data_IF_065512864225
#
_entry.id   IF_065512864225
#
_cell.length_a   1.000
_cell.length_b   1.000
_cell.length_c   1.000
_cell.angle_alpha   90.00
_cell.angle_beta   90.00
_cell.angle_gamma   90.00
#
_symmetry.space_group_name_H-M   'P 1'
#
loop_
_entity.id
_entity.type
_entity.pdbx_description
1 polymer ?
#
# COMPACT_ATOMS: atom_id res chain seq x y z
N UNK A 1 -4.28 -42.26 32.68
CA UNK A 1 -2.77 -41.67 32.75
C UNK A 1 -2.56 -40.93 31.07
N UNK A 2 -3.54 -40.43 30.40
CA UNK A 2 -3.22 -40.47 28.93
C UNK A 2 -3.64 -39.27 28.09
N UNK A 3 -4.59 -38.44 29.17
CA UNK A 3 -5.04 -37.57 28.75
C UNK A 3 -4.46 -35.93 29.51
N UNK A 4 -3.48 -35.98 30.02
CA UNK A 4 -2.53 -34.72 30.89
C UNK A 4 -1.56 -35.19 30.18
N UNK A 5 -0.59 -35.85 29.63
CA UNK A 5 0.21 -35.10 28.62
C UNK A 5 -0.18 -34.61 26.93
N UNK A 6 -1.46 -34.51 26.81
CA UNK A 6 -1.98 -33.34 25.63
C UNK A 6 -1.69 -32.10 26.13
N UNK A 7 -1.91 -31.72 27.51
CA UNK A 7 -2.18 -30.27 27.84
C UNK A 7 -0.65 -29.79 27.53
N UNK A 8 0.58 -30.09 28.01
CA UNK A 8 1.24 -29.68 28.67
C UNK A 8 2.78 -29.32 26.56
N UNK A 9 1.69 -29.99 25.79
CA UNK A 9 2.30 -29.56 24.45
C UNK A 9 1.59 -28.54 23.66
N UNK A 10 0.75 -27.93 24.09
CA UNK A 10 -0.06 -26.91 23.76
C UNK A 10 0.64 -25.03 24.14
N UNK A 11 1.15 -25.22 24.89
CA UNK A 11 1.83 -24.06 25.76
C UNK A 11 3.31 -23.69 25.12
N UNK A 12 3.49 -24.51 23.82
CA UNK A 12 5.38 -24.12 23.49
C UNK A 12 4.86 -23.64 21.94
N UNK A 13 3.80 -22.97 21.64
CA UNK A 13 3.63 -22.57 20.61
C UNK A 13 4.64 -21.87 19.58
N UNK A 14 4.88 -22.43 18.13
CA UNK A 14 6.00 -22.27 17.41
C UNK A 14 6.20 -20.82 17.09
N UNK A 15 5.28 -19.36 17.78
CA UNK A 15 5.39 -18.19 17.41
C UNK A 15 6.68 -17.92 18.39
N UNK A 16 7.62 -18.35 19.29
CA UNK A 16 8.69 -18.21 20.12
C UNK A 16 10.33 -17.93 19.60
N UNK A 17 10.12 -18.21 18.20
CA UNK A 17 11.50 -18.32 17.34
C UNK A 17 11.19 -17.13 16.52
N UNK A 18 10.50 -16.41 15.68
CA UNK A 18 10.17 -15.36 14.66
C UNK A 18 10.52 -14.08 14.86
N UNK A 19 10.59 -13.41 16.28
CA UNK A 19 10.81 -12.07 17.19
C UNK A 19 11.60 -12.15 18.08
N UNK A 20 13.39 -12.55 17.03
CA UNK A 20 14.56 -11.95 17.60
C UNK A 20 14.92 -11.30 16.65
N UNK A 21 15.29 -9.82 17.07
CA UNK A 21 16.03 -9.03 16.17
C UNK A 21 17.58 -9.24 16.10
N UNK A 22 17.83 -9.38 14.56
CA UNK A 22 19.48 -9.13 14.74
C UNK A 22 19.92 -8.10 15.16
N UNK A 23 21.46 -8.55 15.79
CA UNK A 23 22.29 -7.25 16.39
C UNK A 23 22.22 -6.35 15.59
N UNK A 24 22.10 -5.02 15.98
CA UNK A 24 22.58 -3.53 15.43
C UNK A 24 21.61 -3.16 14.46
N UNK A 25 20.29 -3.49 14.11
CA UNK A 25 19.15 -3.00 13.16
C UNK A 25 17.62 -2.84 14.02
N UNK A 26 17.30 -1.83 13.82
CA UNK A 26 16.14 -1.32 14.94
C UNK A 26 14.75 -1.79 13.89
N UNK A 27 13.79 -2.68 14.61
CA UNK A 27 12.88 -3.52 14.09
C UNK A 27 11.96 -2.05 13.28
N UNK A 28 11.37 -2.43 11.98
CA UNK A 28 10.44 -1.53 11.24
C UNK A 28 9.14 -2.42 12.48
N UNK A 29 8.27 -1.71 13.23
CA UNK A 29 6.93 -1.59 14.31
C UNK A 29 6.17 -2.67 13.05
N UNK A 30 5.02 -3.55 14.06
CA UNK A 30 4.03 -4.17 13.15
C UNK A 30 2.97 -2.84 12.62
N UNK A 31 3.07 -2.99 11.49
CA UNK A 31 1.85 -2.51 10.47
C UNK A 31 0.59 -3.02 10.55
N UNK A 32 -0.01 -2.98 11.69
CA UNK A 32 -1.41 -3.49 12.00
C UNK A 32 -2.15 -2.65 11.76
N UNK A 33 -3.16 -3.09 10.87
CA UNK A 33 -4.19 -2.66 10.74
C UNK A 33 -5.08 -2.97 9.26
N UNK A 34 -5.52 -3.96 9.06
CA UNK A 34 -6.41 -3.90 8.16
C UNK A 34 -7.61 -3.00 8.50
N UNK A 35 -8.24 -2.45 7.47
CA UNK A 35 -8.89 -1.40 7.36
C UNK A 35 -9.91 -1.83 8.19
N UNK A 36 -10.40 -1.37 9.05
CA UNK A 36 -11.87 -1.08 9.80
C UNK A 36 -13.10 -1.68 8.65
N UNK A 37 -13.78 -2.61 9.37
CA UNK A 37 -14.88 -3.23 8.65
C UNK A 37 -15.57 -1.75 8.53
N UNK A 38 -16.66 -1.47 7.66
CA UNK A 38 -17.57 -0.25 7.15
C UNK A 38 -18.07 0.02 8.47
N UNK A 39 -18.28 -0.59 9.79
CA UNK A 39 -19.30 -0.41 11.19
C UNK A 39 -17.95 0.28 12.12
N UNK A 40 -17.06 0.65 11.73
CA UNK A 40 -16.18 1.27 13.02
C UNK A 40 -15.62 2.19 12.52
N UNK A 41 -15.58 2.86 11.88
CA UNK A 41 -15.14 4.40 11.46
C UNK A 41 -16.30 5.66 11.76
N UNK A 42 -16.69 5.51 13.04
CA UNK A 42 -17.45 6.62 13.82
C UNK A 42 -16.33 6.94 14.73
N UNK A 43 -15.42 7.53 14.64
CA UNK A 43 -14.84 8.24 15.42
C UNK A 43 -14.27 10.11 14.78
N UNK A 44 -15.79 10.25 14.65
CA UNK A 44 -16.10 12.20 14.77
C UNK A 44 -15.47 12.61 13.03
N UNK A 45 -16.48 12.52 12.26
CA UNK A 45 -15.97 13.45 11.21
C UNK A 45 -16.45 15.13 11.20
N UNK A 46 -16.42 16.06 10.88
CA UNK A 46 -16.29 17.44 10.66
C UNK A 46 -17.64 17.61 11.23
N UNK A 47 -17.86 19.09 12.13
CA UNK A 47 -18.88 18.85 13.08
C UNK A 47 -20.02 19.81 11.35
N UNK A 48 -20.27 19.36 10.57
CA UNK A 48 -21.20 20.15 9.87
C UNK A 48 -22.88 19.32 9.56
N UNK A 49 -22.44 17.91 9.83
CA UNK A 49 -23.64 17.36 10.11
C UNK A 49 -24.59 17.47 11.36
N UNK A 50 -24.16 18.28 12.40
CA UNK A 50 -24.83 18.39 13.50
C UNK A 50 -25.63 19.66 13.83
N UNK A 51 -26.05 20.28 12.68
CA UNK A 51 -26.35 21.40 13.00
C UNK A 51 -28.11 21.36 11.94
N UNK A 52 -28.35 20.31 11.97
CA UNK A 52 -29.43 19.83 11.06
C UNK A 52 -30.76 19.29 11.92
N UNK A 53 -30.25 18.87 13.57
CA UNK A 53 -31.17 18.32 14.16
C UNK A 53 -32.15 18.80 15.16
N UNK A 54 -31.81 20.03 14.84
CA UNK A 54 -33.05 20.82 16.17
C UNK A 54 -32.94 22.46 15.08
N UNK A 55 -34.13 22.59 14.53
CA UNK A 55 -35.14 23.78 14.09
C UNK A 55 -34.31 24.81 13.59
N UNK A 56 -33.20 25.02 12.93
CA UNK A 56 -33.15 26.66 12.57
C UNK A 56 -32.79 26.79 11.22
N UNK A 57 -33.82 27.35 10.71
CA UNK A 57 -33.78 27.59 9.21
C UNK A 57 -32.44 28.20 8.63
N UNK A 58 -32.25 29.17 9.44
CA UNK A 58 -30.23 29.88 9.12
C UNK A 58 -29.19 28.87 9.05
N UNK A 59 -29.22 27.20 9.36
CA UNK A 59 -28.00 26.75 9.00
C UNK A 59 -28.09 26.11 8.20
N UNK A 60 -29.27 25.97 7.12
CA UNK A 60 -29.39 25.60 5.71
C UNK A 60 -28.84 26.71 4.67
N UNK A 61 -29.03 27.79 4.61
CA UNK A 61 -28.08 29.09 3.72
C UNK A 61 -26.77 29.07 3.56
N UNK A 62 -26.71 28.62 4.83
CA UNK A 62 -24.40 28.31 5.20
C UNK A 62 -24.27 27.23 4.49
N UNK A 63 -24.87 25.92 4.70
CA UNK A 63 -24.77 24.77 4.19
C UNK A 63 -24.76 24.86 2.56
N UNK A 64 -25.97 25.48 2.08
CA UNK A 64 -25.70 25.45 0.86
C UNK A 64 -24.71 26.52 0.12
N UNK A 65 -24.33 27.75 0.72
CA UNK A 65 -23.10 28.55 0.36
C UNK A 65 -21.90 27.61 0.22
N UNK A 66 -21.94 26.76 1.38
CA UNK A 66 -20.34 26.19 1.67
C UNK A 66 -20.27 24.72 0.61
N UNK A 67 -21.86 23.62 0.48
CA UNK A 67 -21.86 23.54 -0.92
C UNK A 67 -21.34 23.75 -2.48
N UNK A 68 -21.61 24.68 -2.29
CA UNK A 68 -21.87 25.53 -3.75
C UNK A 68 -20.60 26.26 -3.63
N UNK A 69 -19.81 26.54 -2.88
CA UNK A 69 -18.25 27.15 -2.64
C UNK A 69 -17.57 25.93 -2.68
N UNK A 70 -17.76 24.82 -2.42
CA UNK A 70 -16.66 23.37 -2.60
C UNK A 70 -16.55 23.47 -3.92
N UNK A 71 -14.91 23.35 -4.10
CA UNK A 71 -14.45 23.15 -5.55
C UNK A 71 -14.02 21.48 -5.57
N UNK A 72 -15.10 20.67 -6.17
CA UNK A 72 -14.58 19.32 -6.40
C UNK A 72 -13.85 19.08 -7.39
N UNK A 73 -13.51 19.48 -8.55
CA UNK A 73 -12.57 19.57 -9.26
C UNK A 73 -10.92 19.51 -8.68
N UNK A 74 -10.88 20.37 -8.08
CA UNK A 74 -9.24 20.65 -8.22
C UNK A 74 -8.92 19.83 -6.65
N UNK A 75 -9.79 19.01 -6.21
CA UNK A 75 -9.65 17.45 -5.79
C UNK A 75 -9.75 16.36 -6.92
N UNK A 76 -10.42 16.71 -7.60
CA UNK A 76 -10.14 14.96 -8.95
C UNK A 76 -8.50 15.33 -9.48
N UNK A 77 -8.16 16.79 -9.90
CA UNK A 77 -7.21 17.10 -10.11
C UNK A 77 -5.95 16.49 -9.53
N UNK A 78 -5.88 16.87 -8.25
CA UNK A 78 -5.18 16.95 -7.25
C UNK A 78 -5.17 14.94 -7.48
N UNK A 79 -5.76 14.51 -7.47
CA UNK A 79 -5.62 12.64 -7.01
C UNK A 79 -5.75 12.21 -8.89
N UNK A 80 -5.47 13.07 -9.49
CA UNK A 80 -4.99 12.86 -11.01
C UNK A 80 -3.33 12.55 -11.30
N UNK A 81 -2.98 13.81 -10.34
CA UNK A 81 -1.46 13.96 -10.13
C UNK A 81 -0.80 13.53 -9.47
N UNK A 82 -1.73 12.62 -8.21
CA UNK A 82 -1.40 12.19 -7.46
C UNK A 82 -1.05 10.55 -8.07
N UNK A 83 -2.12 9.94 -9.13
CA UNK A 83 -2.23 8.41 -9.73
C UNK A 83 -0.93 8.82 -10.59
N UNK A 84 -0.82 9.74 -11.40
CA UNK A 84 0.31 10.11 -12.79
C UNK A 84 1.83 9.68 -11.70
N UNK A 85 1.86 10.55 -10.68
CA UNK A 85 3.03 10.69 -9.78
C UNK A 85 3.11 8.79 -9.36
N UNK A 86 2.21 8.16 -9.07
CA UNK A 86 2.45 6.81 -8.11
C UNK A 86 2.57 6.25 -9.28
N UNK A 87 1.96 6.02 -10.73
CA UNK A 87 2.71 5.56 -12.04
C UNK A 87 3.66 5.54 -12.65
N UNK A 88 4.69 7.13 -12.24
CA UNK A 88 5.56 7.21 -12.74
C UNK A 88 6.76 6.89 -11.83
N UNK A 89 6.85 6.62 -10.55
CA UNK A 89 7.60 6.59 -9.33
C UNK A 89 7.72 4.51 -9.27
N UNK A 90 6.57 4.11 -9.33
CA UNK A 90 6.45 2.47 -8.70
C UNK A 90 6.16 1.72 -9.85
N UNK A 91 5.84 1.90 -10.98
CA UNK A 91 5.79 1.30 -12.09
C UNK A 91 7.40 0.99 -12.38
N UNK A 92 8.34 1.72 -12.57
CA UNK A 92 9.48 1.45 -12.49
C UNK A 92 10.04 0.39 -11.88
N UNK A 93 9.66 0.63 -10.75
CA UNK A 93 10.16 -0.36 -9.20
C UNK A 93 9.98 -2.09 -9.38
N UNK A 94 8.53 -1.82 -9.90
CA UNK A 94 8.22 -3.47 -10.41
C UNK A 94 8.59 -4.02 -11.02
N UNK A 95 9.21 -3.28 -12.11
CA UNK A 95 10.28 -3.73 -13.10
C UNK A 95 11.26 -4.28 -12.67
N UNK A 96 11.76 -3.45 -11.86
CA UNK A 96 13.28 -3.88 -11.34
C UNK A 96 13.04 -4.90 -10.56
N UNK A 97 12.16 -4.57 -9.39
CA UNK A 97 12.17 -5.68 -8.28
C UNK A 97 11.44 -7.48 -9.79
N UNK A 98 10.76 -7.45 -10.46
CA UNK A 98 10.87 -8.46 -11.70
C UNK A 98 12.22 -8.75 -12.16
N UNK A 99 13.10 -7.68 -12.33
CA UNK A 99 14.45 -8.16 -12.99
C UNK A 99 15.00 -8.89 -12.25
N UNK A 100 15.35 -8.44 -10.35
CA UNK A 100 16.07 -9.16 -9.42
C UNK A 100 15.83 -10.50 -9.20
N UNK A 101 14.53 -10.56 -9.11
CA UNK A 101 13.75 -11.64 -8.77
C UNK A 101 14.12 -13.12 -9.85
N UNK A 102 14.13 -12.53 -11.05
CA UNK A 102 14.51 -13.47 -12.06
C UNK A 102 15.89 -14.09 -12.16
N UNK A 103 16.79 -12.78 -11.65
CA UNK A 103 18.32 -12.62 -11.43
C UNK A 103 18.74 -13.76 -10.53
N UNK A 104 17.82 -13.86 -9.12
CA UNK A 104 18.42 -14.33 -8.17
C UNK A 104 17.49 -16.14 -8.60
N UNK A 105 16.24 -16.01 -9.05
CA UNK A 105 15.76 -17.10 -9.67
C UNK A 105 17.39 -17.97 -10.32
N UNK A 106 17.98 -17.25 -11.53
CA UNK A 106 18.97 -18.08 -12.26
C UNK A 106 20.20 -18.80 -11.36
N UNK A 107 20.91 -17.72 -10.02
CA UNK A 107 22.05 -17.32 -9.45
C UNK A 107 21.23 -18.88 -9.09
N UNK A 108 20.02 -18.99 -8.02
CA UNK A 108 19.43 -20.38 -7.13
C UNK A 108 20.23 -21.48 -7.52
N UNK A 109 19.86 -21.23 -9.00
CA UNK A 109 19.91 -22.82 -9.76
C UNK A 109 21.35 -22.89 -10.06
N UNK A 110 22.57 -22.42 -10.15
CA UNK A 110 23.78 -22.32 -10.04
C UNK A 110 24.51 -22.54 -8.50
N UNK A 111 23.40 -22.44 -7.58
CA UNK A 111 24.18 -22.91 -5.57
C UNK A 111 23.96 -24.35 -5.51
N UNK A 112 25.19 -24.63 -4.69
CA UNK A 112 25.11 -25.97 -4.41
C UNK A 112 24.63 -26.26 -2.87
N UNK A 113 25.03 -25.25 -2.20
CA UNK A 113 24.66 -25.29 -1.01
C UNK A 113 24.04 -24.88 -0.25
N UNK A 114 22.73 -25.84 0.44
CA UNK A 114 21.70 -25.34 1.42
C UNK A 114 21.15 -24.41 2.01
N UNK A 115 22.40 -23.57 2.46
CA UNK A 115 22.56 -22.00 3.20
C UNK A 115 22.55 -21.01 2.15
N UNK A 116 23.36 -21.15 0.46
CA UNK A 116 23.23 -20.43 0.17
C UNK A 116 21.89 -20.58 -0.59
N UNK A 117 21.04 -21.52 -0.93
CA UNK A 117 19.53 -21.83 -1.53
C UNK A 117 18.79 -21.04 -0.73
N UNK A 118 19.02 -21.42 0.94
CA UNK A 118 18.14 -20.67 1.56
C UNK A 118 17.94 -18.88 1.28
N UNK A 119 19.45 -18.65 1.18
CA UNK A 119 19.51 -16.84 1.24
C UNK A 119 18.52 -16.42 -0.10
N UNK A 120 18.94 -17.38 -1.12
CA UNK A 120 17.93 -17.16 -1.94
C UNK A 120 16.64 -16.92 -2.04
N UNK A 121 15.78 -18.53 -1.54
CA UNK A 121 14.64 -18.04 -1.12
C UNK A 121 14.21 -16.80 -0.13
N UNK A 122 14.88 -16.82 1.13
CA UNK A 122 14.85 -15.51 1.40
C UNK A 122 14.59 -14.42 0.66
N UNK A 123 15.46 -13.75 0.12
CA UNK A 123 15.52 -12.67 -1.12
C UNK A 123 14.00 -12.84 -1.92
N UNK A 124 14.07 -13.66 -2.69
CA UNK A 124 12.63 -14.24 -3.18
C UNK A 124 11.36 -14.00 -2.30
N UNK A 125 11.65 -14.14 -1.15
CA UNK A 125 10.02 -13.97 -0.53
C UNK A 125 10.16 -12.63 0.10
N UNK A 126 11.10 -11.57 0.43
CA UNK A 126 11.36 -10.32 0.37
C UNK A 126 11.14 -9.37 -0.59
N UNK A 127 11.29 -9.70 -2.07
CA UNK A 127 11.16 -9.26 -3.41
C UNK A 127 9.29 -9.10 -3.67
N UNK A 128 9.08 -10.55 -2.93
CA UNK A 128 7.66 -10.89 -3.10
C UNK A 128 6.75 -9.60 -2.56
N UNK A 129 7.28 -9.75 -1.20
CA UNK A 129 6.73 -8.53 -0.70
C UNK A 129 6.61 -7.08 -1.18
N UNK A 130 7.71 -6.73 -1.07
CA UNK A 130 7.91 -5.30 -1.72
C UNK A 130 6.78 -5.05 -2.69
N UNK A 131 6.95 -6.11 -3.87
CA UNK A 131 6.53 -6.03 -4.64
C UNK A 131 4.51 -6.25 -4.73
N UNK A 132 3.99 -6.59 -3.74
CA UNK A 132 2.73 -6.69 -3.07
C UNK A 132 2.52 -5.68 -2.51
N UNK A 133 3.15 -4.72 -1.66
CA UNK A 133 3.38 -3.43 -1.00
C UNK A 133 2.94 -2.17 -2.44
N UNK A 134 3.98 -2.64 -3.38
CA UNK A 134 4.10 -1.69 -4.90
C UNK A 134 2.63 -1.67 -5.04
N UNK A 135 1.72 -2.81 -5.59
CA UNK A 135 0.71 -3.47 -6.24
C UNK A 135 -0.47 -2.47 -5.41
N UNK A 136 -0.47 -2.89 -4.16
CA UNK A 136 -1.41 -2.14 -3.13
C UNK A 136 -1.58 -1.08 -3.00
N UNK A 137 -0.32 -0.32 -3.17
CA UNK A 137 -0.57 0.79 -3.65
C UNK A 137 -0.85 1.64 -4.80
N UNK A 138 -0.50 1.14 -5.62
CA UNK A 138 -1.59 1.29 -6.84
C UNK A 138 -2.66 1.31 -6.94
N UNK A 139 -3.02 0.16 -6.80
CA UNK A 139 -4.63 -0.40 -6.68
C UNK A 139 -5.23 0.39 -5.80
N UNK A 140 -5.01 1.25 -4.55
CA UNK A 140 -5.25 2.16 -3.53
C UNK A 140 -5.44 3.58 -4.10
N UNK A 141 -4.47 3.65 -5.05
CA UNK A 141 -4.76 5.34 -5.79
C UNK A 141 -5.82 5.33 -6.62
N UNK A 142 -5.76 4.01 -7.24
CA UNK A 142 -7.07 3.99 -8.65
C UNK A 142 -8.20 4.23 -7.85
N UNK A 143 -8.62 3.63 -6.51
CA UNK A 143 -9.67 3.12 -6.05
C UNK A 143 -10.01 4.48 -5.21
N UNK A 144 -9.47 5.42 -4.77
CA UNK A 144 -9.19 6.83 -4.39
C UNK A 144 -9.94 7.48 -5.89
N UNK A 145 -9.18 7.35 -6.70
CA UNK A 145 -9.51 8.27 -7.85
C UNK A 145 -11.34 7.74 -8.30
N UNK A 146 -11.39 7.01 -8.38
CA UNK A 146 -12.51 6.15 -9.10
C UNK A 146 -13.77 7.11 -7.88
N UNK A 147 -13.31 6.83 -6.88
CA UNK A 147 -14.72 7.06 -5.65
C UNK A 147 -14.34 8.69 -5.35
N UNK A 148 -13.59 9.34 -5.53
CA UNK A 148 -13.50 10.74 -5.88
C UNK A 148 -14.15 11.53 -7.34
N UNK A 149 -14.21 10.48 -8.01
CA UNK A 149 -15.06 10.55 -9.38
C UNK A 149 -16.39 10.33 -9.17
N UNK A 150 -16.86 9.16 -8.65
CA UNK A 150 -18.06 9.01 -7.87
C UNK A 150 -18.68 9.95 -7.60
N UNK A 151 -18.19 10.22 -6.41
CA UNK A 151 -18.59 11.34 -5.20
C UNK A 151 -19.07 12.40 -5.86
N UNK A 152 -17.78 12.97 -6.22
CA UNK A 152 -18.30 14.21 -6.99
C UNK A 152 -19.46 14.31 -7.90
N UNK A 153 -19.87 13.32 -8.64
CA UNK A 153 -20.55 12.93 -9.70
C UNK A 153 -22.36 13.10 -8.77
N UNK A 154 -22.19 12.56 -7.84
CA UNK A 154 -22.78 12.55 -6.74
C UNK A 154 -23.26 13.71 -6.32
N UNK A 155 -22.50 14.48 -5.79
CA UNK A 155 -22.87 16.41 -5.54
C UNK A 155 -23.15 17.20 -6.17
N UNK A 156 -22.54 17.04 -8.02
CA UNK A 156 -23.27 17.54 -8.96
C UNK A 156 -24.80 17.37 -9.09
N UNK A 157 -24.76 16.04 -8.78
CA UNK A 157 -26.57 15.85 -9.32
C UNK A 157 -27.29 15.85 -8.20
N UNK A 158 -27.31 15.78 -6.81
CA UNK A 158 -27.89 16.50 -5.76
C UNK A 158 -28.33 17.42 -5.58
N UNK A 159 -26.95 18.86 -6.07
CA UNK A 159 -27.12 20.47 -5.80
C UNK A 159 -28.09 20.65 -7.52
N UNK A 160 -27.90 19.73 -8.60
CA UNK A 160 -28.97 20.38 -9.86
C UNK A 160 -30.40 19.92 -9.50
N UNK A 161 -30.54 18.50 -8.34
CA UNK A 161 -31.80 18.47 -8.24
C UNK A 161 -32.51 18.85 -7.08
N UNK A 162 -31.51 19.94 -5.88
CA UNK A 162 -31.90 20.67 -4.76
C UNK A 162 -32.55 22.02 -5.87
N UNK A 163 -31.51 22.41 -6.64
CA UNK A 163 -31.68 23.60 -7.44
C UNK A 163 -33.24 23.47 -8.47
N UNK A 164 -33.59 22.49 -8.65
CA UNK A 164 -34.77 22.08 -9.38
C UNK A 164 -36.00 22.02 -7.97
N UNK A 165 -35.99 21.32 -6.89
CA UNK A 165 -37.07 20.97 -6.28
C UNK A 165 -36.71 22.55 -5.37
N UNK A 166 -35.89 23.47 -5.43
CA UNK A 166 -36.15 24.99 -4.83
C UNK A 166 -37.11 25.62 -5.94
N UNK A 167 -36.92 25.93 -7.35
CA UNK A 167 -37.65 26.33 -8.43
C UNK A 167 -38.99 26.10 -8.30
N UNK A 168 -39.82 24.71 -7.52
CA UNK A 168 -40.98 23.95 -8.05
C UNK A 168 -41.33 24.61 -6.86
N UNK A 169 -41.24 24.91 -5.68
CA UNK A 169 -41.60 25.49 -4.39
C UNK A 169 -41.09 24.16 -3.49
N UNK A 170 -40.84 23.11 -3.70
CA UNK A 170 -40.93 21.75 -2.76
C UNK A 170 -39.58 21.80 -2.06
N UNK A 171 -39.89 22.87 -0.61
CA UNK A 171 -38.71 23.07 -0.03
C UNK A 171 -38.47 21.49 1.31
N UNK A 172 -39.41 20.83 0.83
CA UNK A 172 -39.21 19.33 1.58
C UNK A 172 -38.42 18.45 0.71
N UNK A 173 -38.28 18.46 -0.95
CA UNK A 173 -37.35 17.51 -1.20
C UNK A 173 -35.90 18.36 -1.33
N UNK A 174 -35.97 19.70 -1.53
CA UNK A 174 -34.78 20.51 -1.62
C UNK A 174 -33.60 20.12 -0.27
N UNK A 175 -34.61 19.77 0.46
CA UNK A 175 -33.70 19.36 2.17
C UNK A 175 -33.41 18.14 2.08
N UNK A 176 -34.02 16.98 1.74
CA UNK A 176 -33.22 15.63 1.12
C UNK A 176 -31.90 15.82 0.09
N UNK A 177 -32.46 16.39 -1.14
CA UNK A 177 -31.34 16.10 -1.90
C UNK A 177 -29.98 17.08 -1.21
N UNK A 178 -30.24 18.73 -0.30
CA UNK A 178 -28.99 19.16 -0.38
C UNK A 178 -28.20 18.75 1.09
N UNK A 179 -29.05 17.02 1.99
CA UNK A 179 -28.27 16.84 2.70
C UNK A 179 -28.18 15.65 2.53
N UNK A 180 -28.42 15.06 1.32
CA UNK A 180 -27.66 13.88 0.29
C UNK A 180 -26.00 14.65 0.03
N UNK A 181 -26.25 15.78 -0.77
CA UNK A 181 -25.11 17.06 -1.11
C UNK A 181 -24.18 16.91 0.05
N UNK A 182 -24.46 17.54 1.14
CA UNK A 182 -23.42 16.83 1.88
C UNK A 182 -22.81 16.23 2.19
N UNK A 183 -23.43 14.87 2.58
CA UNK A 183 -22.84 13.80 2.84
C UNK A 183 -21.60 13.21 1.64
N UNK A 184 -22.18 13.73 0.37
CA UNK A 184 -21.39 13.75 -0.73
C UNK A 184 -20.03 14.32 -0.41
N UNK A 185 -20.29 15.75 0.09
CA UNK A 185 -18.93 16.84 0.18
C UNK A 185 -18.29 16.52 1.67
N UNK A 186 -19.03 16.01 2.68
CA UNK A 186 -18.07 15.19 3.45
C UNK A 186 -17.17 14.22 2.89
N UNK A 187 -17.42 13.07 2.56
CA UNK A 187 -16.66 11.99 2.09
C UNK A 187 -15.47 12.60 0.49
N UNK A 188 -16.05 13.35 0.49
CA UNK A 188 -14.66 14.01 -0.51
C UNK A 188 -13.65 14.86 0.41
N UNK A 189 -14.18 15.70 1.40
CA UNK A 189 -13.44 15.62 2.46
C UNK A 189 -12.36 14.91 2.96
N UNK A 190 -12.77 13.96 3.46
CA UNK A 190 -12.21 12.61 4.03
C UNK A 190 -11.11 12.52 2.90
N UNK A 191 -11.58 12.58 1.65
CA UNK A 191 -10.83 11.88 0.94
C UNK A 191 -9.31 12.81 0.31
N UNK A 192 -9.83 13.88 0.36
CA UNK A 192 -8.55 15.34 0.49
C UNK A 192 -7.88 15.10 1.95
N UNK A 193 -8.20 14.88 3.35
CA UNK A 193 -7.69 14.38 4.28
C UNK A 193 -6.29 12.93 4.05
N UNK A 194 -6.96 12.54 3.27
CA UNK A 194 -6.25 11.20 3.03
C UNK A 194 -5.12 11.58 1.89
N UNK A 195 -5.15 12.02 0.63
CA UNK A 195 -4.38 12.89 0.07
C UNK A 195 -3.24 13.54 0.26
N UNK A 196 -3.68 14.49 1.88
CA UNK A 196 -2.59 15.27 2.42
C UNK A 196 -2.04 14.44 3.18
N UNK A 197 -2.03 12.98 3.71
CA UNK A 197 -1.45 12.21 4.60
C UNK A 197 0.34 11.97 3.83
N UNK A 198 1.26 12.19 4.69
CA UNK A 198 2.89 12.11 4.56
C UNK A 198 3.09 10.18 4.35
N UNK A 199 2.49 9.69 4.67
CA UNK A 199 2.63 8.35 4.46
C UNK A 199 2.14 7.61 3.42
N UNK A 200 0.95 8.36 2.68
CA UNK A 200 0.63 7.83 1.48
C UNK A 200 1.33 8.40 0.50
N UNK A 201 2.25 9.02 0.70
CA UNK A 201 2.77 10.09 -1.02
C UNK A 201 3.65 9.11 -1.28
N UNK A 202 3.92 8.92 -2.59
CA UNK A 202 4.05 7.96 -3.19
C UNK A 202 5.43 8.48 -3.53
N UNK A 203 5.94 9.17 -3.15
CA UNK A 203 7.85 9.58 -2.89
C UNK A 203 8.74 8.62 -1.72
N UNK A 204 7.90 9.15 -0.74
CA UNK A 204 8.34 8.22 0.57
C UNK A 204 8.33 6.43 0.13
N UNK A 205 7.47 6.07 0.00
CA UNK A 205 7.47 4.59 -0.27
C UNK A 205 8.68 4.30 -1.48
N UNK A 206 8.71 5.02 -2.76
CA UNK A 206 9.58 4.49 -3.88
C UNK A 206 10.97 4.91 -3.23
N UNK A 207 11.07 5.55 -1.94
CA UNK A 207 12.18 6.11 -1.20
C UNK A 207 12.55 4.98 -0.98
N UNK A 208 11.85 4.06 -0.23
CA UNK A 208 12.00 3.12 1.19
C UNK A 208 12.06 1.65 -0.35
N UNK A 209 11.42 1.40 -1.26
CA UNK A 209 11.65 0.42 -1.88
C UNK A 209 12.80 0.08 -2.60
N UNK A 210 13.38 1.39 -3.38
CA UNK A 210 14.79 1.61 -3.89
C UNK A 210 15.65 1.08 -2.91
N UNK A 211 15.48 1.65 -1.44
CA UNK A 211 16.83 1.20 -0.67
C UNK A 211 17.06 -0.23 -0.05
N UNK A 212 15.84 -0.84 0.17
CA UNK A 212 15.85 -2.31 0.13
C UNK A 212 16.39 -2.69 -1.22
N UNK A 213 15.49 -2.41 -2.14
CA UNK A 213 15.94 -2.97 -3.18
C UNK A 213 17.46 -2.96 -3.76
N UNK A 214 18.69 -1.81 -3.57
CA UNK A 214 19.73 -2.02 -3.54
C UNK A 214 20.61 -2.68 -2.41
N UNK A 215 20.42 -2.86 -1.27
CA UNK A 215 20.14 -4.10 -0.28
C UNK A 215 20.67 -4.88 -0.62
N UNK A 216 19.21 -5.41 -1.19
CA UNK A 216 19.21 -6.79 -1.79
C UNK A 216 19.74 -7.51 -3.06
N UNK A 217 20.20 -6.26 -4.00
CA UNK A 217 20.83 -6.27 -5.47
C UNK A 217 22.47 -6.26 -4.88
N UNK A 218 22.84 -6.13 -3.71
CA UNK A 218 24.00 -6.08 -2.97
C UNK A 218 24.29 -7.65 -2.54
N UNK A 219 23.43 -8.08 -2.67
CA UNK A 219 23.21 -9.58 -1.30
C UNK A 219 23.44 -10.42 -2.59
N UNK A 220 22.31 -10.42 -3.60
CA UNK A 220 22.52 -10.93 -4.91
C UNK A 220 23.95 -11.21 -5.37
N UNK A 221 24.48 -9.71 -5.60
CA UNK A 221 26.05 -10.07 -6.03
C UNK A 221 26.67 -10.75 -5.54
N UNK A 222 26.56 -10.39 -4.13
CA UNK A 222 28.02 -11.13 -3.23
C UNK A 222 27.35 -12.63 -3.02
N UNK A 223 26.25 -13.50 -3.42
CA UNK A 223 26.05 -14.63 -3.41
C UNK A 223 27.08 -15.05 -5.30
N UNK A 224 26.39 -14.31 -6.29
CA UNK A 224 27.01 -14.42 -7.73
C UNK A 224 28.55 -14.75 -7.53
N UNK A 225 29.54 -13.67 -7.11
CA UNK A 225 31.04 -13.48 -6.38
C UNK A 225 31.23 -15.04 -5.84
N UNK A 226 30.53 -15.65 -5.09
CA UNK A 226 30.78 -16.97 -4.46
C UNK A 226 31.02 -18.07 -5.40
N UNK A 227 30.10 -17.92 -5.96
CA UNK A 227 29.63 -19.03 -7.31
C UNK A 227 30.86 -18.59 -7.89
N UNK A 228 31.02 -17.47 -8.72
CA UNK A 228 31.94 -17.69 -9.63
C UNK A 228 33.33 -17.60 -9.52
N UNK A 229 33.98 -17.40 -8.25
CA UNK A 229 35.20 -17.67 -7.61
C UNK A 229 35.17 -19.15 -7.56
N UNK A 230 34.36 -20.08 -7.23
CA UNK A 230 34.09 -21.65 -6.90
C UNK A 230 34.50 -22.14 -8.20
N UNK A 231 33.67 -21.66 -9.10
CA UNK A 231 33.65 -22.28 -10.40
C UNK A 231 35.05 -22.42 -11.59
N UNK A 232 35.37 -20.70 -10.80
CA UNK A 232 37.34 -20.89 -11.33
C UNK A 232 38.18 -21.51 -10.47
N UNK A 233 38.23 -22.08 -9.10
CA UNK A 233 38.84 -22.63 -8.52
C UNK A 233 38.26 -24.58 -8.86
N UNK A 234 37.19 -24.57 -9.06
CA UNK A 234 37.44 -25.71 -10.03
C UNK A 234 37.65 -26.38 -11.40
N UNK A 235 37.57 -25.21 -12.11
CA UNK A 235 38.17 -24.99 -13.68
C UNK A 235 39.77 -24.94 -13.53
N UNK A 236 40.13 -24.58 -13.13
CA UNK A 236 41.89 -24.58 -12.23
C UNK A 236 42.48 -25.90 -11.67
N UNK A 237 41.22 -26.61 -10.28
CA UNK A 237 41.60 -27.97 -10.35
C UNK A 237 41.73 -29.27 -11.47
N UNK A 238 40.46 -28.95 -12.14
CA UNK A 238 40.23 -29.80 -13.34
C UNK A 238 41.55 -29.61 -14.20
N UNK A 239 41.87 -28.03 -14.82
CA UNK A 239 43.01 -28.05 -15.68
C UNK A 239 44.21 -28.87 -15.11
N UNK A 240 44.66 -28.61 -13.70
CA UNK A 240 45.76 -29.30 -13.25
C UNK A 240 45.69 -30.53 -13.52
N UNK A 241 44.61 -31.11 -12.78
CA UNK A 241 44.59 -32.62 -12.87
C UNK A 241 44.70 -33.21 -14.66
N UNK A 242 44.07 -32.80 -15.53
CA UNK A 242 43.94 -33.12 -16.87
C UNK A 242 45.98 -33.16 -17.20
N UNK A 243 46.64 -31.92 -16.90
CA UNK A 243 47.85 -31.88 -16.70
C UNK A 243 48.72 -32.92 -16.80
N UNK A 244 48.41 -33.06 -14.96
CA UNK A 244 49.01 -34.67 -14.20
C UNK A 244 48.53 -35.82 -14.84
N UNK A 245 47.22 -35.99 -15.78
CA UNK A 245 47.00 -37.48 -16.01
C UNK A 245 47.76 -37.50 -17.75
N UNK A 246 48.09 -36.23 -18.12
CA UNK A 246 48.77 -36.34 -19.42
C UNK A 246 50.33 -36.40 -19.82
N UNK A 247 51.14 -35.89 -18.48
CA UNK A 247 52.54 -36.08 -18.34
C UNK A 247 52.79 -37.81 -18.05
#
# INVERSE_FOLDING_TARGET
>A
MLTELRRNFAEGSATALHDKPLPGIPAPGSIEGLPPSYQQATEKPPTYARTITEEEPASYDNVITAIAAFQPDDLVAAWHTFRASQLSLLTPLISELETLNRQVSKTKRRLHRAEDVGFCEEVIVRLAREQNTLNESLQQGQRYLDATLILKYGLDRYQALAKEATKLGDYNQARLHIKAASEHADKLLEMKIELSRPEQQPRRLAGQTRQQLHLLEKIVQTLEARTTSRIWALVQVATRSNYEARC
#
